data_IF_864303897287
#
_entry.id   IF_864303897287
#
_cell.length_a   1.000
_cell.length_b   1.000
_cell.length_c   1.000
_cell.angle_alpha   90.00
_cell.angle_beta   90.00
_cell.angle_gamma   90.00
#
_symmetry.space_group_name_H-M   'P 1'
#
loop_
_entity.id
_entity.type
_entity.pdbx_description
1 polymer ?
#
# COMPACT_ATOMS: atom_id res chain seq x y z
N UNK A 1 15.07 -6.84 -4.52
CA UNK A 1 13.76 -6.12 -5.39
C UNK A 1 14.20 -4.66 -6.24
N UNK A 2 14.19 -5.23 -7.00
CA UNK A 2 14.78 -3.75 -8.24
C UNK A 2 13.19 -3.39 -7.91
N UNK A 3 12.78 -2.42 -6.97
CA UNK A 3 11.69 -1.50 -7.04
C UNK A 3 11.28 -0.83 -7.92
N UNK A 4 10.76 -1.11 -8.84
CA UNK A 4 10.58 0.17 -10.34
C UNK A 4 9.62 1.25 -9.98
N UNK A 5 9.74 1.95 -10.37
CA UNK A 5 8.55 2.89 -10.77
C UNK A 5 7.54 2.39 -11.17
N UNK A 6 7.04 1.62 -12.02
CA UNK A 6 5.89 0.70 -12.12
C UNK A 6 5.09 -0.01 -11.41
N UNK A 7 6.19 -0.74 -10.04
CA UNK A 7 6.05 -1.33 -9.28
C UNK A 7 5.46 -0.37 -8.03
N UNK A 8 5.71 0.83 -8.40
CA UNK A 8 5.23 1.93 -7.45
C UNK A 8 4.37 2.34 -7.64
N UNK A 9 3.60 2.71 -8.66
CA UNK A 9 2.57 3.14 -9.36
C UNK A 9 1.21 2.20 -8.92
N UNK A 10 1.80 1.03 -9.38
CA UNK A 10 0.93 0.03 -8.97
C UNK A 10 0.35 -0.31 -7.61
N UNK A 11 1.57 -0.52 -7.05
CA UNK A 11 1.69 -0.16 -5.53
C UNK A 11 0.55 0.92 -4.76
N UNK A 12 0.25 1.99 -5.29
CA UNK A 12 -0.24 3.22 -4.73
C UNK A 12 -1.29 2.96 -5.37
N UNK A 13 -1.74 3.01 -6.42
CA UNK A 13 -3.52 2.59 -6.98
C UNK A 13 -4.30 1.24 -6.51
N UNK A 14 -3.09 0.34 -6.05
CA UNK A 14 -3.55 -0.68 -5.00
C UNK A 14 -3.98 -0.61 -3.65
N UNK A 15 -3.62 0.42 -3.28
CA UNK A 15 -3.51 1.23 -1.63
C UNK A 15 -4.38 1.82 -1.98
N UNK A 16 -4.25 3.23 -2.89
CA UNK A 16 -5.63 3.38 -3.09
C UNK A 16 -7.00 2.88 -3.53
N UNK A 17 -7.15 1.95 -3.96
CA UNK A 17 -8.53 0.77 -4.50
C UNK A 17 -9.02 0.05 -2.92
N UNK A 18 -7.84 -0.51 -2.57
CA UNK A 18 -7.99 -1.06 -0.86
C UNK A 18 -8.40 0.16 0.17
N UNK A 19 -7.56 1.63 -0.50
CA UNK A 19 -9.04 2.73 1.02
C UNK A 19 -10.10 2.60 0.77
N UNK A 20 -10.73 2.90 -1.00
CA UNK A 20 -11.98 2.98 -1.11
C UNK A 20 -13.01 2.01 -0.61
N UNK A 21 -12.26 0.61 -0.89
CA UNK A 21 -12.79 -0.58 -0.41
C UNK A 21 -13.31 -0.50 0.86
N UNK A 22 -12.31 -0.30 1.65
CA UNK A 22 -12.69 -0.57 3.71
C UNK A 22 -12.90 0.89 3.71
N UNK A 23 -13.06 2.14 3.38
CA UNK A 23 -13.80 3.24 3.50
C UNK A 23 -14.78 2.95 3.26
N UNK A 24 -15.28 2.55 2.47
CA UNK A 24 -16.70 2.78 1.83
C UNK A 24 -17.48 1.40 2.61
N UNK A 25 -16.71 0.14 3.36
CA UNK A 25 -17.29 -1.01 4.30
C UNK A 25 -17.48 -0.49 5.30
N UNK A 26 -16.50 0.36 5.83
CA UNK A 26 -16.64 1.20 7.03
C UNK A 26 -17.74 2.73 6.92
N UNK A 27 -18.16 2.98 6.16
CA UNK A 27 -19.35 4.34 5.93
C UNK A 27 -20.58 3.43 5.65
N UNK A 28 -20.79 2.62 5.04
CA UNK A 28 -21.83 1.58 4.40
C UNK A 28 -22.50 1.10 5.87
N UNK A 29 -21.73 0.49 6.85
CA UNK A 29 -21.97 -0.07 8.34
C UNK A 29 -23.25 0.74 9.23
N UNK A 30 -22.04 2.49 9.45
CA UNK A 30 -23.27 2.77 9.99
C UNK A 30 -24.14 3.57 9.47
N UNK A 31 -24.03 4.12 8.05
CA UNK A 31 -24.76 5.37 7.45
C UNK A 31 -25.62 4.88 6.43
N UNK A 32 -25.98 3.14 6.29
CA UNK A 32 -26.56 2.79 5.43
C UNK A 32 -26.17 3.55 3.37
N UNK A 33 -27.78 4.08 3.20
CA UNK A 33 -27.76 4.37 1.58
C UNK A 33 -26.76 5.94 1.57
N UNK A 34 -26.54 7.21 2.77
CA UNK A 34 -26.09 7.83 2.90
C UNK A 34 -24.21 7.61 1.95
N UNK A 35 -23.80 6.75 2.45
CA UNK A 35 -22.44 6.29 1.98
C UNK A 35 -22.50 6.45 0.73
N UNK A 36 -23.09 6.77 -0.20
CA UNK A 36 -22.76 7.16 -1.36
C UNK A 36 -22.46 8.75 -2.05
N UNK A 37 -22.97 9.12 -0.86
CA UNK A 37 -22.44 10.56 -0.96
C UNK A 37 -21.40 10.30 -0.50
N UNK A 38 -21.17 9.96 0.85
CA UNK A 38 -19.72 9.67 1.38
C UNK A 38 -18.76 9.41 0.28
N UNK A 39 -18.80 8.74 -0.82
CA UNK A 39 -17.66 8.58 -1.70
C UNK A 39 -17.65 9.53 -2.50
N UNK A 40 -18.58 10.02 -3.31
CA UNK A 40 -17.98 11.53 -3.82
C UNK A 40 -17.68 12.24 -3.29
N UNK A 41 -17.13 12.70 -2.23
CA UNK A 41 -16.73 13.86 -1.35
C UNK A 41 -15.26 13.29 -0.96
N UNK A 42 -15.28 11.74 -0.82
CA UNK A 42 -14.13 11.03 -0.49
C UNK A 42 -12.97 10.81 -1.75
N UNK A 43 -13.87 10.84 -2.57
CA UNK A 43 -13.26 10.26 -3.92
C UNK A 43 -11.81 11.29 -4.53
N UNK A 44 -12.59 12.51 -4.53
CA UNK A 44 -11.51 13.69 -5.14
C UNK A 44 -10.52 13.89 -4.04
N UNK A 45 -11.29 13.77 -2.39
CA UNK A 45 -10.10 13.50 -1.69
C UNK A 45 -8.50 12.94 -1.61
N UNK A 46 -9.08 12.00 -1.75
CA UNK A 46 -7.91 10.59 -1.46
C UNK A 46 -7.49 10.74 -2.70
N UNK A 47 -7.48 11.29 -3.79
CA UNK A 47 -7.25 11.51 -5.06
C UNK A 47 -5.91 12.48 -4.65
N UNK A 48 -6.14 13.90 -4.18
CA UNK A 48 -5.70 14.56 -3.62
C UNK A 48 -4.52 14.10 -3.03
N UNK A 49 -4.72 13.58 -1.96
CA UNK A 49 -3.91 12.50 -0.98
C UNK A 49 -2.82 11.67 -1.57
N UNK A 50 -3.12 10.75 -2.39
CA UNK A 50 -3.03 10.41 -3.30
C UNK A 50 -1.70 10.91 -4.73
N UNK A 51 -1.48 12.13 -4.80
CA UNK A 51 -0.92 12.82 -5.38
C UNK A 51 -0.01 13.27 -5.02
N UNK A 52 -0.39 14.19 -3.57
CA UNK A 52 0.83 14.92 -3.17
C UNK A 52 1.31 13.99 -1.93
N UNK A 53 1.21 12.53 -1.95
CA UNK A 53 1.72 11.55 -1.03
C UNK A 53 2.45 11.16 -1.53
N UNK A 54 2.16 11.05 -3.02
CA UNK A 54 3.03 9.67 -4.03
C UNK A 54 4.33 9.87 -4.00
N UNK A 55 4.82 11.08 -4.26
CA UNK A 55 6.71 11.63 -4.31
C UNK A 55 7.20 11.10 -2.82
N UNK A 56 6.39 11.19 -1.26
CA UNK A 56 6.79 11.46 -0.37
C UNK A 56 7.05 9.99 -0.23
N UNK A 57 5.95 8.94 -0.71
CA UNK A 57 5.90 7.28 -1.08
C UNK A 57 7.09 6.95 -1.36
N UNK A 58 6.87 7.41 -2.92
CA UNK A 58 8.23 6.90 -4.11
C UNK A 58 9.53 7.24 -2.78
N UNK A 59 9.83 8.36 -2.73
CA UNK A 59 11.50 9.03 -1.71
C UNK A 59 11.52 7.66 -0.74
N UNK A 60 10.45 7.62 0.21
CA UNK A 60 10.63 6.34 1.17
C UNK A 60 10.85 5.21 0.39
N UNK A 61 10.10 4.66 -0.41
CA UNK A 61 10.61 3.07 -1.45
C UNK A 61 11.87 3.12 -1.45
N UNK A 62 12.46 4.39 -2.65
CA UNK A 62 13.80 4.90 -2.70
C UNK A 62 14.87 4.20 -1.35
N UNK A 63 14.95 5.29 -0.39
CA UNK A 63 15.59 5.31 0.80
C UNK A 63 15.71 3.60 1.22
N UNK A 64 15.04 3.07 1.05
CA UNK A 64 14.30 1.27 1.50
C UNK A 64 14.86 0.28 0.89
N UNK A 65 14.86 0.75 -0.90
CA UNK A 65 15.52 -0.35 -1.65
C UNK A 65 17.30 -1.28 -0.96
N UNK A 66 17.63 -0.59 0.00
CA UNK A 66 18.46 -1.28 0.95
C UNK A 66 18.40 -2.08 1.99
N UNK A 67 17.07 -2.38 2.26
CA UNK A 67 16.58 -3.33 3.02
C UNK A 67 15.87 -4.37 2.40
N UNK A 68 16.51 -5.70 2.64
CA UNK A 68 15.88 -6.97 1.89
C UNK A 68 14.29 -7.62 2.69
N UNK A 69 14.14 -6.79 4.05
CA UNK A 69 13.07 -7.53 4.97
C UNK A 69 11.98 -6.39 4.00
N UNK A 70 10.70 -7.55 3.94
CA UNK A 70 9.04 -7.06 3.32
C UNK A 70 8.97 -6.62 4.96
N UNK A 71 8.79 -6.89 6.53
CA UNK A 71 8.41 -6.24 7.61
C UNK A 71 8.88 -4.77 7.50
N UNK A 72 10.22 -4.31 7.56
CA UNK A 72 10.09 -2.88 7.23
C UNK A 72 9.66 -2.19 5.98
N UNK A 73 9.50 -2.77 4.89
CA UNK A 73 8.43 -2.13 4.05
C UNK A 73 6.59 -1.05 4.75
N UNK A 74 6.44 -2.72 5.45
CA UNK A 74 5.12 -2.71 5.73
C UNK A 74 4.86 -1.26 6.93
N UNK A 75 5.92 -1.71 7.85
CA UNK A 75 5.57 -0.75 8.57
C UNK A 75 5.91 1.02 8.22
N UNK A 76 6.98 1.49 7.56
CA UNK A 76 7.11 2.54 7.28
C UNK A 76 6.02 3.10 5.87
N UNK A 77 5.37 2.25 5.28
CA UNK A 77 4.35 2.63 4.14
C UNK A 77 2.79 2.36 5.28
N UNK A 78 2.70 1.55 5.95
CA UNK A 78 1.91 1.98 7.12
C UNK A 78 1.79 2.78 8.21
N UNK A 79 2.95 3.01 8.55
CA UNK A 79 3.42 4.64 9.36
C UNK A 79 2.93 5.83 8.39
N UNK A 80 3.66 6.14 7.17
CA UNK A 80 3.56 6.87 6.24
C UNK A 80 1.88 7.04 6.03
N UNK A 81 0.89 6.14 5.35
CA UNK A 81 -0.42 6.15 5.55
C UNK A 81 -0.78 6.47 7.11
N UNK A 82 -0.97 5.99 7.99
CA UNK A 82 -1.58 6.77 9.00
C UNK A 82 -1.54 8.39 9.05
N UNK A 83 0.10 8.73 8.89
CA UNK A 83 0.20 9.70 8.53
C UNK A 83 -1.04 10.77 7.91
N UNK A 84 -0.89 10.52 6.72
CA UNK A 84 -1.44 10.60 5.49
C UNK A 84 -2.52 10.85 6.13
N UNK A 85 -3.34 10.14 6.59
CA UNK A 85 -4.42 9.70 6.77
C UNK A 85 -5.35 10.72 8.24
N UNK A 86 -4.37 10.94 9.24
CA UNK A 86 -4.32 11.92 10.31
C UNK A 86 -4.29 13.22 9.78
N UNK A 87 -3.82 13.72 8.96
CA UNK A 87 -3.37 14.87 8.35
C UNK A 87 -4.68 15.44 7.42
N UNK A 88 -5.00 14.32 6.88
CA UNK A 88 -6.42 14.54 5.41
C UNK A 88 -7.09 14.73 6.73
N UNK A 89 -7.91 13.64 7.41
CA UNK A 89 -8.63 13.84 8.70
C UNK A 89 -8.97 15.04 9.75
N UNK A 90 -7.67 15.39 9.83
CA UNK A 90 -7.53 16.88 10.31
C UNK A 90 -8.31 18.26 9.58
N UNK A 91 -7.29 17.89 8.37
CA UNK A 91 -7.95 19.05 7.47
C UNK A 91 -9.25 19.27 6.64
N UNK A 92 -10.28 17.72 6.82
CA UNK A 92 -11.43 17.78 6.48
C UNK A 92 -12.21 18.18 7.24
N UNK A 93 -11.92 17.77 8.76
CA UNK A 93 -12.60 18.60 9.73
C UNK A 93 -12.61 20.04 10.08
N UNK A 94 -11.20 20.64 9.46
CA UNK A 94 -10.47 22.24 9.53
C UNK A 94 -11.56 22.79 8.88
N UNK A 95 -11.55 22.13 7.13
CA UNK A 95 -12.16 22.72 6.49
C UNK A 95 -13.78 22.50 6.80
N UNK A 96 -14.30 21.58 7.70
CA UNK A 96 -15.52 21.13 7.27
C UNK A 96 -16.50 23.21 7.40
N UNK A 97 -17.70 22.83 6.13
CA UNK A 97 -18.27 24.16 5.96
C UNK A 97 -19.33 24.05 7.67
N UNK A 98 -19.49 25.01 8.16
CA UNK A 98 -20.10 25.44 9.51
C UNK A 98 -21.24 25.04 9.19
N UNK A 99 -22.03 25.33 8.01
CA UNK A 99 -23.75 25.02 7.79
C UNK A 99 -23.64 24.05 7.87
N UNK A 100 -23.24 22.83 7.51
CA UNK A 100 -23.37 21.33 7.76
C UNK A 100 -23.51 21.20 9.61
N UNK A 101 -23.63 22.28 10.44
CA UNK A 101 -23.89 22.06 12.11
C UNK A 101 -23.01 20.83 12.09
N UNK A 102 -21.79 21.00 11.80
CA UNK A 102 -20.96 20.32 12.78
C UNK A 102 -19.92 21.24 13.86
N UNK A 103 -19.86 20.64 15.17
CA UNK A 103 -19.58 21.81 15.92
C UNK A 103 -17.92 20.96 16.11
N UNK A 104 -17.37 20.99 15.24
CA UNK A 104 -15.86 21.28 14.64
C UNK A 104 -15.22 19.91 15.90
N UNK A 105 -16.02 19.50 16.54
CA UNK A 105 -15.94 17.42 17.51
C UNK A 105 -15.49 16.62 16.73
N UNK A 106 -14.66 16.06 16.79
CA UNK A 106 -14.10 14.62 16.11
C UNK A 106 -15.20 13.47 16.86
N UNK A 107 -16.23 13.47 15.92
CA UNK A 107 -17.16 12.15 16.05
C UNK A 107 -16.19 10.90 16.35
N UNK A 108 -16.94 9.81 16.70
CA UNK A 108 -16.95 8.77 16.89
C UNK A 108 -16.22 8.48 15.33
N UNK A 109 -17.20 8.76 14.30
CA UNK A 109 -17.03 7.82 12.74
C UNK A 109 -15.75 8.58 12.17
N UNK A 110 -15.72 10.19 12.70
CA UNK A 110 -14.32 10.63 12.29
C UNK A 110 -12.61 10.08 12.49
N UNK A 111 -13.10 8.97 13.94
CA UNK A 111 -12.17 8.49 14.18
C UNK A 111 -12.20 7.05 13.22
N UNK A 112 -13.64 6.42 13.14
CA UNK A 112 -13.48 5.16 12.83
C UNK A 112 -12.78 5.38 11.18
N UNK A 113 -13.10 6.53 10.50
CA UNK A 113 -12.51 7.27 8.94
C UNK A 113 -11.20 6.93 9.41
N UNK A 114 -10.59 7.55 10.16
CA UNK A 114 -9.29 7.54 10.32
C UNK A 114 -8.43 6.45 10.01
N UNK A 115 -8.88 5.53 11.10
CA UNK A 115 -8.56 4.45 11.40
C UNK A 115 -8.69 2.98 10.11
N UNK A 116 -9.79 3.46 9.46
CA UNK A 116 -9.64 2.67 8.36
C UNK A 116 -9.01 2.24 7.39
N UNK A 117 -8.35 3.71 7.24
CA UNK A 117 -7.10 3.99 6.31
C UNK A 117 -5.45 2.95 6.59
N UNK A 118 -5.44 2.92 7.99
CA UNK A 118 -4.05 2.17 8.43
C UNK A 118 -4.74 0.43 7.38
N UNK A 119 -5.57 -0.36 7.83
CA UNK A 119 -5.03 -1.46 7.07
C UNK A 119 -5.73 -1.49 5.60
N UNK A 120 -6.25 -0.81 5.29
CA UNK A 120 -6.03 -0.26 3.79
C UNK A 120 -4.95 -0.03 3.08
N UNK A 121 -3.75 0.85 3.58
CA UNK A 121 -2.54 0.99 2.75
C UNK A 121 -1.62 -0.06 3.29
N UNK A 122 -1.84 -0.99 4.60
CA UNK A 122 -1.10 -2.09 4.81
C UNK A 122 -1.46 -3.24 3.56
N UNK A 123 -2.48 -3.39 3.30
CA UNK A 123 -3.03 -4.16 2.90
C UNK A 123 -2.78 -4.16 1.25
N UNK A 124 -3.06 -2.81 0.71
CA UNK A 124 -2.42 -2.72 -0.61
C UNK A 124 -0.74 -2.46 -0.67
N UNK A 125 -0.19 -2.29 -0.01
CA UNK A 125 1.11 -2.90 0.19
C UNK A 125 1.90 -3.87 0.57
N UNK A 126 0.89 -4.68 0.98
CA UNK A 126 1.35 -6.40 1.22
C UNK A 126 0.68 -6.99 0.25
N UNK A 127 -0.16 -6.57 -0.50
CA UNK A 127 -0.74 -7.38 -1.95
C UNK A 127 0.58 -7.27 -3.20
N UNK A 128 0.67 -6.09 -3.30
CA UNK A 128 1.94 -5.46 -3.87
C UNK A 128 3.67 -5.96 -3.57
N UNK A 129 3.71 -6.05 -2.86
CA UNK A 129 4.92 -6.91 -2.11
C UNK A 129 5.08 -8.29 -2.33
N UNK A 130 3.97 -9.19 -2.34
CA UNK A 130 3.74 -10.35 -2.17
C UNK A 130 3.68 -10.84 -3.90
N UNK A 131 3.40 -9.84 -4.61
CA UNK A 131 3.12 -10.19 -6.04
C UNK A 131 4.52 -9.69 -6.63
N UNK A 132 5.61 -8.53 -5.99
CA UNK A 132 6.34 -8.43 -6.53
C UNK A 132 7.54 -9.59 -5.92
N UNK A 133 7.39 -10.07 -4.96
CA UNK A 133 8.36 -11.27 -4.65
C UNK A 133 8.56 -12.88 -5.71
N UNK A 134 6.71 -12.69 -5.74
CA UNK A 134 6.42 -13.88 -6.51
C UNK A 134 7.08 -13.89 -8.01
N UNK A 135 7.16 -12.35 -8.68
CA UNK A 135 7.65 -12.37 -9.59
C UNK A 135 9.03 -12.59 -9.80
N UNK A 136 10.13 -11.93 -8.82
CA UNK A 136 11.23 -12.33 -8.28
C UNK A 136 11.45 -13.62 -8.14
N UNK A 137 11.00 -14.89 -7.91
CA UNK A 137 10.60 -15.90 -7.43
C UNK A 137 10.51 -16.40 -8.22
N UNK A 138 10.52 -15.71 -9.89
CA UNK A 138 10.14 -16.61 -11.44
C UNK A 138 11.32 -17.69 -11.73
N UNK A 139 10.96 -18.18 -13.20
CA UNK A 139 11.99 -19.74 -12.94
C UNK A 139 12.90 -20.02 -12.93
N UNK A 140 13.77 -18.72 -12.82
CA UNK A 140 15.05 -18.65 -12.88
C UNK A 140 15.70 -19.32 -11.43
N UNK A 141 14.91 -19.80 -10.85
CA UNK A 141 15.51 -21.16 -9.96
C UNK A 141 14.85 -22.44 -9.97
N UNK A 142 14.18 -22.87 -11.37
CA UNK A 142 13.57 -23.74 -11.66
C UNK A 142 13.94 -23.91 -12.65
N UNK A 143 14.48 -23.05 -13.74
CA UNK A 143 14.92 -23.62 -15.37
C UNK A 143 16.45 -22.45 -15.61
N UNK A 144 17.09 -22.17 -14.46
CA UNK A 144 18.36 -22.06 -15.22
C UNK A 144 18.89 -23.48 -16.02
N UNK A 145 19.06 -24.27 -16.91
CA UNK A 145 19.95 -25.31 -17.56
C UNK A 145 21.13 -25.07 -16.72
N UNK A 146 21.38 -25.20 -15.68
CA UNK A 146 22.45 -25.42 -15.04
C UNK A 146 23.54 -26.09 -15.98
N UNK A 147 24.51 -24.79 -16.70
CA UNK A 147 24.77 -25.43 -18.01
C UNK A 147 26.35 -26.50 -17.68
N UNK A 148 26.57 -25.88 -16.71
CA UNK A 148 27.42 -26.69 -16.07
C UNK A 148 27.40 -27.80 -15.30
N UNK A 149 26.02 -28.26 -14.35
CA UNK A 149 25.92 -29.30 -13.96
C UNK A 149 26.41 -30.52 -14.87
N UNK A 150 25.90 -30.93 -16.06
CA UNK A 150 26.25 -31.91 -16.94
C UNK A 150 27.65 -31.83 -16.95
N UNK A 151 28.89 -30.96 -16.91
CA UNK A 151 30.31 -30.51 -17.09
C UNK A 151 30.70 -31.00 -15.27
N UNK A 152 30.13 -30.25 -13.92
CA UNK A 152 30.17 -30.67 -12.58
C UNK A 152 30.29 -32.10 -12.14
N UNK A 153 28.79 -32.85 -12.52
CA UNK A 153 28.73 -33.88 -12.80
C UNK A 153 29.48 -35.29 -13.08
N UNK A 154 30.24 -34.31 -14.35
CA UNK A 154 31.05 -35.50 -14.98
C UNK A 154 32.68 -35.14 -14.52
N UNK A 155 32.87 -34.51 -14.00
CA UNK A 155 34.12 -33.96 -12.58
C UNK A 155 34.12 -34.75 -11.70
N UNK A 156 32.68 -34.68 -11.19
CA UNK A 156 32.44 -36.14 -10.31
C UNK A 156 32.91 -37.62 -10.38
N UNK A 157 31.91 -37.85 -11.79
CA UNK A 157 31.92 -39.33 -11.69
C UNK A 157 33.33 -39.81 -12.40
N UNK A 158 34.68 -38.47 -12.43
CA UNK A 158 35.35 -39.12 -13.32
C UNK A 158 36.71 -38.79 -12.19
N UNK A 159 36.28 -38.78 -11.03
CA UNK A 159 36.98 -38.45 -9.50
C UNK A 159 37.82 -39.86 -9.46
N UNK A 160 38.79 -40.34 -9.32
CA UNK A 160 39.41 -41.74 -9.05
C UNK A 160 39.08 -41.74 -7.31
N UNK A 161 38.75 -42.97 -6.38
CA UNK A 161 38.33 -43.01 -5.39
C UNK A 161 39.29 -42.68 -4.40
#
# INVERSE_FOLDING_TARGET
MRFTGAEFFRGAIAAWVWFLVLHQLALLLPLAFTGWIGLWVTVPWSLGALVVGAPVAYAIGMLMRRQSRIIWHLVAFSAFGLGVGAVTTCLAVWLQPQWLGATGFISPSTVLVALSAAPAVALGWWHTARRALAVDRGPERGGRIDVDAETEDALIDNSPP
#
